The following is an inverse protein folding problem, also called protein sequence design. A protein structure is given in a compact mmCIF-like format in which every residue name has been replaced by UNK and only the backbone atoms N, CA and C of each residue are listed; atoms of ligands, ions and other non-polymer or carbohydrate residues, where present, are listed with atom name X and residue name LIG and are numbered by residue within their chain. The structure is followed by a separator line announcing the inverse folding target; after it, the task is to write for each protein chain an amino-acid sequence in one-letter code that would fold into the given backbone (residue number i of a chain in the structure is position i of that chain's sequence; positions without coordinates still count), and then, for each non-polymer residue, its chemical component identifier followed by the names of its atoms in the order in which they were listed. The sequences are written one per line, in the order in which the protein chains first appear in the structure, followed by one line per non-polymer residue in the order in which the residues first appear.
data_IF_822551517052
#
_entry.id   IF_822551517052
#
_cell.length_a   1.000
_cell.length_b   1.000
_cell.length_c   1.000
_cell.angle_alpha   90.00
_cell.angle_beta   90.00
_cell.angle_gamma   90.00
#
_symmetry.space_group_name_H-M   'P 1'
#
loop_
_entity.id
_entity.type
_entity.pdbx_description
1 polymer ?
#
# COMPACT_ATOMS: atom_id res chain seq x y z
N UNK A 1 13.54 -20.20 13.03
CA UNK A 1 12.21 -20.25 13.61
C UNK A 1 12.27 -21.29 14.26
N UNK A 2 11.40 -21.36 15.77
CA UNK A 2 11.69 -22.28 16.46
C UNK A 2 10.10 -22.23 17.19
N UNK A 3 9.25 -23.56 17.32
CA UNK A 3 8.18 -23.09 17.77
C UNK A 3 8.10 -23.33 19.40
N UNK A 4 7.76 -23.06 20.14
CA UNK A 4 7.21 -22.76 21.43
C UNK A 4 6.29 -23.15 22.13
N UNK A 5 6.42 -23.39 23.71
CA UNK A 5 4.88 -23.44 24.29
C UNK A 5 5.14 -22.46 25.60
N UNK A 6 3.75 -22.12 25.74
CA UNK A 6 4.13 -20.96 27.56
C UNK A 6 2.55 -20.94 27.73
N UNK A 7 2.07 -21.50 29.11
CA UNK A 7 0.54 -21.41 29.39
C UNK A 7 -0.22 -21.69 28.59
N UNK A 8 0.15 -23.18 27.93
CA UNK A 8 -0.96 -24.11 27.21
C UNK A 8 -1.02 -23.05 25.60
N UNK A 9 -0.17 -21.55 25.36
CA UNK A 9 -0.46 -21.21 24.18
C UNK A 9 1.24 -21.45 23.58
N UNK A 10 0.66 -21.66 22.40
CA UNK A 10 2.06 -22.09 20.90
C UNK A 10 2.47 -20.73 20.72
N UNK A 11 3.79 -20.53 20.25
CA UNK A 11 4.58 -19.09 19.90
C UNK A 11 5.17 -19.55 18.93
N UNK A 12 5.70 -18.70 17.91
CA UNK A 12 6.63 -18.91 16.72
C UNK A 12 7.53 -17.44 17.59
N UNK A 13 9.32 -18.02 17.76
CA UNK A 13 9.95 -17.39 18.25
C UNK A 13 11.20 -16.97 17.27
N UNK A 14 11.48 -15.82 16.73
CA UNK A 14 12.36 -15.11 15.67
C UNK A 14 13.48 -14.25 15.96
N UNK A 15 14.79 -14.77 15.89
CA UNK A 15 15.78 -14.37 16.65
C UNK A 15 17.08 -15.03 15.46
N UNK A 16 18.35 -14.28 16.03
CA UNK A 16 19.97 -14.59 14.91
C UNK A 16 20.14 -15.81 15.78
N UNK A 17 20.18 -16.89 14.59
CA UNK A 17 20.79 -18.19 15.51
C UNK A 17 20.08 -19.03 16.19
N UNK A 18 18.94 -18.58 16.41
CA UNK A 18 17.53 -19.30 17.84
C UNK A 18 17.25 -20.52 16.90
N UNK A 19 17.09 -21.02 15.83
CA UNK A 19 17.01 -22.62 15.56
C UNK A 19 18.05 -23.65 15.36
N UNK A 20 19.37 -22.81 15.38
CA UNK A 20 20.89 -23.75 15.54
C UNK A 20 21.25 -23.89 16.47
N UNK A 21 20.53 -23.21 17.64
CA UNK A 21 21.12 -23.59 19.28
C UNK A 21 20.46 -24.26 19.71
N UNK A 22 19.26 -25.12 19.17
CA UNK A 22 17.76 -25.96 20.17
C UNK A 22 17.86 -27.04 19.14
N UNK A 23 18.18 -28.27 19.49
CA UNK A 23 17.70 -29.68 19.13
C UNK A 23 16.25 -30.02 19.19
N UNK A 24 15.78 -30.72 18.76
CA UNK A 24 14.41 -30.95 18.47
C UNK A 24 13.74 -30.91 19.88
N UNK A 25 13.91 -30.91 21.46
CA UNK A 25 12.83 -30.86 22.79
C UNK A 25 13.88 -29.89 23.15
N UNK A 26 15.08 -29.17 22.92
CA UNK A 26 15.29 -27.95 23.55
C UNK A 26 14.42 -26.46 24.42
N UNK A 27 14.27 -26.08 25.48
CA UNK A 27 13.33 -24.75 26.00
C UNK A 27 14.12 -23.83 25.64
N UNK A 28 13.35 -22.48 25.10
CA UNK A 28 13.91 -21.20 24.87
C UNK A 28 13.41 -20.59 25.92
N UNK A 29 14.30 -19.95 26.85
CA UNK A 29 13.92 -18.95 28.31
C UNK A 29 12.84 -17.69 27.71
N UNK A 30 11.99 -17.20 28.19
CA UNK A 30 10.98 -16.21 27.37
C UNK A 30 12.28 -14.87 27.02
N UNK A 31 13.18 -15.09 28.45
CA UNK A 31 14.25 -13.82 28.34
C UNK A 31 15.55 -13.88 27.90
N UNK A 32 15.68 -14.76 26.80
CA UNK A 32 16.55 -15.36 26.21
C UNK A 32 17.21 -14.17 25.34
N UNK A 33 18.24 -13.12 25.36
CA UNK A 33 18.65 -12.18 24.23
C UNK A 33 18.75 -12.36 23.14
N UNK A 34 18.68 -13.67 22.91
CA UNK A 34 18.52 -13.96 20.80
C UNK A 34 17.20 -13.52 20.44
N UNK A 35 16.16 -13.81 21.26
CA UNK A 35 14.67 -13.65 21.16
C UNK A 35 14.65 -12.42 20.94
N UNK A 36 14.43 -11.90 19.77
CA UNK A 36 14.52 -10.90 18.88
C UNK A 36 12.93 -10.64 18.70
N UNK A 37 11.91 -11.62 18.20
CA UNK A 37 10.37 -11.33 18.42
C UNK A 37 9.89 -12.23 18.52
N UNK A 38 8.48 -12.25 19.04
CA UNK A 38 7.81 -13.65 19.73
C UNK A 38 6.39 -13.59 18.95
N UNK A 39 5.38 -14.50 18.65
CA UNK A 39 3.92 -14.44 17.91
C UNK A 39 3.44 -15.55 18.42
N UNK A 40 2.44 -15.36 18.56
CA UNK A 40 1.39 -16.39 19.07
C UNK A 40 0.34 -17.45 17.89
N UNK A 41 0.26 -18.60 18.22
CA UNK A 41 -0.16 -19.56 17.40
C UNK A 41 -1.73 -19.23 17.52
N UNK A 42 -2.47 -18.53 17.52
CA UNK A 42 -3.29 -18.69 17.84
C UNK A 42 -4.42 -17.94 16.36
N UNK A 43 -3.22 -17.44 15.61
CA UNK A 43 -3.62 -16.94 14.58
C UNK A 43 -3.19 -18.24 13.27
N UNK A 44 -3.69 -19.18 13.52
CA UNK A 44 -3.19 -20.99 13.40
C UNK A 44 -3.68 -21.58 11.26
N UNK A 45 -5.12 -20.51 11.84
CA UNK A 45 -5.64 -21.21 10.15
C UNK A 45 -4.80 -19.83 9.06
N UNK A 46 -4.41 -18.61 9.32
CA UNK A 46 -4.06 -17.86 8.30
C UNK A 46 -2.52 -18.31 8.11
N UNK A 47 -2.43 -18.58 9.80
CA UNK A 47 -0.41 -18.50 9.28
C UNK A 47 0.11 -19.95 8.75
N UNK A 48 -0.95 -21.23 8.73
CA UNK A 48 -0.56 -22.77 8.30
C UNK A 48 -0.89 -22.66 7.15
N UNK A 49 -1.15 -21.53 5.96
CA UNK A 49 -1.46 -21.32 5.16
C UNK A 49 -0.10 -20.62 4.49
N UNK A 50 0.46 -19.85 5.14
CA UNK A 50 1.93 -18.86 5.39
C UNK A 50 3.28 -19.44 5.36
N UNK A 51 2.83 -20.75 6.52
CA UNK A 51 4.21 -21.63 6.81
C UNK A 51 4.31 -22.42 5.51
N UNK A 52 3.65 -22.48 4.72
CA UNK A 52 3.61 -23.55 3.31
C UNK A 52 4.10 -22.98 2.35
N UNK A 53 3.79 -21.31 1.98
CA UNK A 53 4.53 -20.30 1.58
C UNK A 53 5.93 -20.18 1.35
N UNK A 54 6.53 -20.04 2.95
CA UNK A 54 7.38 -19.66 3.16
C UNK A 54 8.95 -20.67 2.91
N UNK A 55 8.17 -21.86 2.82
CA UNK A 55 9.12 -23.35 3.08
C UNK A 55 10.42 -23.67 1.72
N UNK A 56 10.13 -22.63 0.87
CA UNK A 56 10.42 -22.44 -0.50
C UNK A 56 11.28 -21.02 -0.60
N UNK A 57 11.65 -20.15 -0.07
CA UNK A 57 11.93 -19.03 0.02
C UNK A 57 13.43 -19.18 0.52
N UNK A 58 13.67 -17.95 -0.96
CA UNK A 58 15.33 -18.22 -0.78
C UNK A 58 15.71 -17.83 1.06
N UNK A 59 16.95 -18.54 1.71
CA UNK A 59 17.37 -18.35 2.80
C UNK A 59 17.82 -16.36 2.54
N UNK A 60 18.69 -16.26 1.67
CA UNK A 60 18.98 -14.69 0.91
C UNK A 60 17.72 -13.74 1.27
N UNK A 61 16.68 -13.92 0.44
CA UNK A 61 15.77 -13.57 0.24
C UNK A 61 14.85 -12.53 1.92
N UNK A 62 15.17 -13.92 3.03
CA UNK A 62 14.45 -13.89 4.41
C UNK A 62 15.51 -12.69 4.75
N UNK A 63 16.93 -13.25 4.62
CA UNK A 63 18.26 -11.72 5.18
C UNK A 63 17.52 -10.60 5.05
N UNK A 64 17.51 -9.88 3.75
CA UNK A 64 17.46 -8.67 2.75
C UNK A 64 16.07 -8.61 3.64
N UNK A 65 15.08 -9.50 3.47
CA UNK A 65 13.27 -8.82 4.48
C UNK A 65 13.57 -8.26 5.68
N UNK A 66 14.52 -9.19 6.61
CA UNK A 66 14.52 -8.34 7.17
C UNK A 66 15.46 -7.22 7.66
N UNK A 67 16.48 -7.01 6.96
CA UNK A 67 16.83 -5.88 6.84
C UNK A 67 16.13 -4.69 6.65
N UNK A 68 15.14 -4.82 5.44
CA UNK A 68 14.02 -3.85 4.72
C UNK A 68 13.36 -3.62 6.12
N UNK A 69 12.49 -4.87 6.58
CA UNK A 69 11.75 -4.32 7.85
C UNK A 69 12.33 -3.54 9.06
N UNK A 70 14.14 -3.64 9.60
CA UNK A 70 14.48 -3.03 10.15
C UNK A 70 14.60 -1.59 9.97
N UNK A 71 14.65 -1.42 8.54
CA UNK A 71 15.05 0.14 7.84
C UNK A 71 13.52 0.66 7.99
N UNK A 72 12.16 -0.34 7.34
CA UNK A 72 10.95 0.44 8.02
C UNK A 72 10.84 0.83 9.30
N UNK A 73 10.77 -0.01 10.21
CA UNK A 73 10.24 -0.11 11.90
C UNK A 73 11.56 1.23 12.06
N UNK A 74 12.27 1.19 11.79
CA UNK A 74 13.44 2.67 12.38
C UNK A 74 12.55 3.91 11.82
N UNK A 75 12.20 4.41 10.09
CA UNK A 75 11.33 5.37 10.05
C UNK A 75 9.80 5.74 10.69
N UNK A 76 9.65 4.07 11.11
CA UNK A 76 8.04 4.16 12.00
C UNK A 76 7.73 3.50 12.76
N UNK A 77 8.18 4.34 14.10
CA UNK A 77 8.39 3.12 15.25
C UNK A 77 6.62 2.82 15.65
N UNK A 78 6.55 1.50 15.97
CA UNK A 78 5.28 1.44 16.62
C UNK A 78 4.15 1.09 15.26
N UNK A 79 4.63 1.22 14.04
CA UNK A 79 3.56 1.14 13.45
C UNK A 79 3.29 -0.35 12.61
N UNK A 80 4.20 -1.16 12.61
CA UNK A 80 4.36 -2.40 11.51
C UNK A 80 3.54 -2.90 12.39
N UNK A 81 2.96 -3.80 10.96
CA UNK A 81 2.22 -5.00 11.21
C UNK A 81 2.87 -5.95 10.28
N UNK A 82 2.01 -7.43 11.62
CA UNK A 82 2.92 -8.78 11.46
C UNK A 82 2.62 -9.30 9.42
N UNK A 83 1.48 -8.90 9.34
CA UNK A 83 1.60 -9.25 7.48
C UNK A 83 2.68 -8.96 6.79
N UNK A 84 3.38 -7.65 6.89
CA UNK A 84 4.90 -7.67 6.02
C UNK A 84 5.86 -8.66 6.37
N UNK A 85 5.42 -9.74 6.87
CA UNK A 85 6.70 -10.70 7.30
C UNK A 85 6.55 -11.83 6.55
N UNK A 86 5.45 -11.79 5.55
CA UNK A 86 5.07 -12.69 4.39
C UNK A 86 5.12 -11.83 3.19
N UNK A 87 4.27 -10.42 3.02
CA UNK A 87 4.54 -10.16 1.93
C UNK A 87 4.99 -9.44 1.09
N UNK A 88 6.39 -9.19 2.20
CA UNK A 88 7.53 -8.38 1.31
C UNK A 88 8.30 -9.91 1.16
N UNK A 89 8.26 -10.76 2.01
CA UNK A 89 9.61 -11.83 1.26
C UNK A 89 8.96 -12.44 -0.15
N UNK A 90 7.56 -12.96 -0.05
CA UNK A 90 7.22 -13.27 -1.59
C UNK A 90 7.03 -12.55 -2.69
N UNK A 91 6.58 -11.23 -2.35
CA UNK A 91 7.51 -10.70 -3.34
C UNK A 91 8.48 -9.97 -3.73
N UNK A 92 9.44 -9.52 -2.80
CA UNK A 92 11.19 -9.51 -3.10
C UNK A 92 11.09 -11.16 -3.62
N UNK A 93 11.23 -12.05 -3.40
CA UNK A 93 11.65 -13.65 -4.59
C UNK A 93 10.87 -13.95 -5.52
N UNK A 94 9.84 -12.91 -6.16
CA UNK A 94 9.06 -13.27 -6.81
C UNK A 94 9.61 -12.07 -7.93
N UNK A 95 9.81 -10.81 -7.47
CA UNK A 95 10.94 -9.63 -8.23
C UNK A 95 12.24 -10.28 -8.27
N UNK A 96 13.05 -11.00 -7.88
CA UNK A 96 14.20 -11.62 -8.19
C UNK A 96 13.64 -12.78 -9.61
N UNK A 97 12.65 -13.58 -9.15
CA UNK A 97 12.53 -14.32 -10.02
C UNK A 97 12.43 -14.12 -11.61
N UNK A 98 11.18 -12.97 -11.76
CA UNK A 98 10.91 -12.18 -12.81
C UNK A 98 12.03 -11.49 -13.76
N UNK A 99 12.83 -10.67 -13.06
CA UNK A 99 13.77 -10.25 -13.61
C UNK A 99 15.12 -11.07 -13.96
N UNK A 100 15.42 -11.89 -13.35
CA UNK A 100 16.60 -13.28 -14.15
C UNK A 100 15.71 -13.72 -15.16
N UNK A 101 13.93 -14.19 -15.30
CA UNK A 101 13.80 -14.70 -15.79
C UNK A 101 13.15 -13.56 -17.29
N UNK A 102 13.81 -12.36 -17.85
CA UNK A 102 13.35 -11.31 -18.05
C UNK A 102 11.89 -10.61 -18.65
N UNK A 103 11.34 -10.71 -17.30
CA UNK A 103 10.09 -10.56 -17.26
C UNK A 103 9.71 -9.25 -17.02
N UNK A 104 9.65 -8.41 -18.22
CA UNK A 104 9.34 -6.63 -17.64
C UNK A 104 8.16 -6.64 -16.91
N UNK A 105 8.35 -5.51 -16.07
CA UNK A 105 7.44 -4.77 -15.31
C UNK A 105 6.78 -3.44 -15.87
N UNK A 106 5.71 -3.15 -15.83
CA UNK A 106 5.12 -1.61 -15.77
C UNK A 106 4.37 -1.22 -14.44
N UNK A 107 4.18 -0.58 -13.79
CA UNK A 107 3.84 0.14 -12.99
C UNK A 107 2.91 1.75 -12.90
N UNK A 108 1.62 1.35 -13.83
CA UNK A 108 0.86 2.35 -14.53
C UNK A 108 0.62 3.68 -13.15
N UNK A 109 1.19 3.29 -11.83
CA UNK A 109 0.85 4.24 -10.63
C UNK A 109 2.17 5.14 -10.35
N UNK A 110 3.29 4.53 -11.18
CA UNK A 110 4.28 4.97 -10.29
C UNK A 110 4.87 6.09 -10.10
N UNK A 111 3.96 7.63 -10.88
CA UNK A 111 4.04 8.76 -10.88
C UNK A 111 3.05 9.16 -9.52
N UNK A 112 1.89 8.79 -9.23
CA UNK A 112 1.07 8.83 -8.41
C UNK A 112 1.43 8.43 -6.97
N UNK A 113 2.13 7.04 -6.95
CA UNK A 113 2.97 6.86 -5.97
C UNK A 113 4.17 7.39 -5.30
N UNK A 114 4.99 7.70 -5.64
CA UNK A 114 5.76 9.09 -5.68
C UNK A 114 5.59 9.87 -5.21
N UNK A 115 4.33 10.40 -5.43
CA UNK A 115 3.45 11.50 -5.22
C UNK A 115 2.96 11.61 -3.66
N UNK A 116 2.33 10.56 -3.66
CA UNK A 116 1.34 10.35 -2.53
C UNK A 116 2.06 9.82 -1.37
N UNK A 117 3.07 8.52 -1.39
CA UNK A 117 3.76 7.98 -0.39
C UNK A 117 5.72 8.73 -0.73
N UNK A 118 5.61 9.56 -0.54
CA UNK A 118 6.92 9.98 -0.91
C UNK A 118 8.27 9.46 0.60
N UNK A 119 7.52 9.36 1.67
CA UNK A 119 8.35 8.70 2.95
C UNK A 119 8.63 7.42 2.59
N UNK A 120 7.50 6.57 2.09
CA UNK A 120 7.51 4.97 1.96
C UNK A 120 8.25 4.75 0.18
N UNK A 121 8.00 5.67 -0.90
CA UNK A 121 8.95 5.86 -1.76
C UNK A 121 10.57 5.61 -1.39
N UNK A 122 10.94 6.81 -0.81
CA UNK A 122 12.67 6.53 -0.51
C UNK A 122 12.90 5.53 0.36
N UNK A 123 12.61 4.88 1.01
CA UNK A 123 12.63 3.44 1.84
C UNK A 123 12.78 2.12 1.20
N UNK A 124 11.67 1.86 0.10
CA UNK A 124 11.45 1.56 -1.30
C UNK A 124 12.61 1.40 -2.35
N UNK A 125 13.50 2.46 -1.96
CA UNK A 125 13.96 3.04 -3.12
C UNK A 125 15.13 2.50 -2.69
N UNK A 126 15.64 2.47 -1.24
CA UNK A 126 16.87 2.28 -0.38
C UNK A 126 16.93 0.31 -0.57
N UNK A 127 15.26 0.02 -0.47
CA UNK A 127 15.40 -1.66 0.07
C UNK A 127 15.81 -2.00 -1.65
N UNK A 128 15.27 -1.28 -3.10
CA UNK A 128 15.74 -1.85 -4.02
C UNK A 128 17.35 -2.31 -4.16
N UNK A 129 17.64 -1.21 -3.71
CA UNK A 129 19.39 -0.78 -4.07
C UNK A 129 19.81 -2.00 -3.05
N UNK A 130 19.29 -2.09 -1.93
CA UNK A 130 19.90 -3.74 -1.24
C UNK A 130 19.52 -4.95 -1.93
N UNK A 131 18.50 -5.29 -2.17
CA UNK A 131 18.05 -6.11 -2.95
C UNK A 131 19.02 -6.43 -4.58
N UNK A 132 19.00 -5.01 -5.21
CA UNK A 132 20.14 -4.91 -6.17
C UNK A 132 21.39 -5.53 -5.92
N UNK A 133 22.30 -5.51 -4.91
CA UNK A 133 23.81 -5.65 -4.24
C UNK A 133 23.87 -7.20 -3.62
N UNK A 134 22.14 -7.82 -3.16
CA UNK A 134 22.45 -9.36 -2.90
C UNK A 134 22.38 -10.08 -3.80
N UNK A 135 21.37 -9.71 -5.25
CA UNK A 135 21.13 -10.61 -5.80
C UNK A 135 21.71 -10.55 -6.94
N UNK A 136 22.44 -9.10 -7.42
CA UNK A 136 23.20 -8.93 -8.64
C UNK A 136 22.26 -8.67 -9.53
N UNK A 137 20.97 -7.89 -9.32
CA UNK A 137 19.94 -7.77 -10.52
C UNK A 137 19.42 -5.58 -10.58
N UNK A 138 19.23 -5.76 -11.74
CA UNK A 138 18.54 -4.27 -11.51
C UNK A 138 17.47 -4.13 -11.32
N UNK A 139 17.01 -3.65 -10.43
CA UNK A 139 15.67 -2.99 -9.90
C UNK A 139 15.07 -2.08 -10.49
N UNK A 140 13.94 -2.15 -11.44
CA UNK A 140 13.40 -1.10 -12.42
C UNK A 140 12.69 0.35 -11.38
N UNK A 141 12.65 1.37 -11.77
CA UNK A 141 11.87 2.30 -10.59
C UNK A 141 10.47 1.71 -10.37
N UNK A 142 9.81 1.32 -11.62
CA UNK A 142 8.36 0.43 -11.07
C UNK A 142 8.20 -1.12 -10.64
N UNK A 143 9.63 -1.29 -10.17
CA UNK A 143 9.11 -2.55 -8.67
C UNK A 143 9.58 -1.47 -7.73
N UNK A 144 10.00 -0.80 -7.66
CA UNK A 144 10.45 0.51 -6.81
C UNK A 144 9.25 1.08 -5.87
N UNK A 145 8.19 1.13 -6.66
CA UNK A 145 6.76 1.53 -6.95
C UNK A 145 6.04 0.48 -6.21
N UNK A 146 5.87 -0.59 -6.39
CA UNK A 146 5.39 -1.39 -5.99
C UNK A 146 5.79 -1.81 -4.46
N UNK A 147 7.10 -2.31 -4.11
CA UNK A 147 7.64 -2.29 -2.99
C UNK A 147 7.40 -1.00 -2.08
N UNK A 148 6.82 0.12 -2.52
CA UNK A 148 6.39 1.63 -2.04
C UNK A 148 5.32 1.01 -1.36
N UNK A 149 3.94 0.07 -1.86
CA UNK A 149 2.76 0.05 -1.60
C UNK A 149 3.40 -1.42 -0.34
N UNK A 150 4.19 -2.44 -0.09
CA UNK A 150 4.21 -3.12 0.60
C UNK A 150 5.08 -2.35 1.76
N UNK A 151 5.99 -1.35 1.60
CA UNK A 151 6.19 -0.02 2.70
C UNK A 151 5.01 0.43 3.14
N UNK A 152 3.91 0.76 2.61
CA UNK A 152 2.69 1.37 2.75
C UNK A 152 1.89 0.80 3.90
N UNK A 153 1.61 -0.40 3.01
CA UNK A 153 0.64 -1.86 3.69
C UNK A 153 1.44 -1.97 5.13
N UNK A 154 1.94 -1.87 5.51
CA UNK A 154 3.12 -2.44 6.46
C UNK A 154 3.00 -1.34 7.60
N UNK A 155 2.42 -0.03 7.47
CA UNK A 155 2.45 0.98 8.11
C UNK A 155 1.27 1.27 8.60
N UNK A 156 0.36 1.03 7.66
CA UNK A 156 -0.91 1.66 7.58
C UNK A 156 -2.11 1.02 7.88
N UNK A 157 -1.36 -0.49 8.09
CA UNK A 157 -2.66 -2.15 7.69
C UNK A 157 -3.66 -2.15 6.42
N UNK A 158 -3.60 -1.05 5.39
CA UNK A 158 -4.09 -1.07 4.10
C UNK A 158 -3.21 -2.30 3.39
N UNK A 159 -4.06 -3.28 2.55
CA UNK A 159 -3.65 -4.37 2.08
C UNK A 159 -2.98 -3.93 0.65
N UNK A 160 -2.00 -4.39 0.43
CA UNK A 160 -1.79 -3.82 -1.08
C UNK A 160 -2.60 -4.04 -2.36
N UNK A 161 -3.34 -5.26 -2.41
CA UNK A 161 -4.18 -5.43 -3.35
C UNK A 161 -5.42 -4.27 -3.25
N UNK A 162 -5.55 -3.27 -1.97
CA UNK A 162 -6.97 -2.80 -1.92
C UNK A 162 -5.89 -0.93 -2.67
N UNK A 163 -4.61 -0.83 -2.58
CA UNK A 163 -3.95 -0.17 -2.78
C UNK A 163 -4.03 0.11 -4.44
N UNK A 164 -3.75 -0.91 -5.05
CA UNK A 164 -3.82 -1.16 -6.70
C UNK A 164 -5.14 -0.82 -7.04
N UNK A 165 -6.24 -1.34 -5.98
CA UNK A 165 -7.73 -1.38 -6.27
C UNK A 165 -8.14 0.57 -6.62
N UNK A 166 -7.71 0.96 -5.60
CA UNK A 166 -8.03 2.69 -5.78
C UNK A 166 -6.81 3.22 -6.44
N UNK A 167 -5.71 2.82 -7.31
CA UNK A 167 -4.95 3.85 -7.49
C UNK A 167 -5.41 3.48 -9.39
N UNK A 168 -6.10 2.32 -9.98
CA UNK A 168 -6.96 1.65 -10.93
C UNK A 168 -8.16 2.59 -10.92
N UNK A 169 -8.88 3.28 -9.79
CA UNK A 169 -10.16 3.82 -9.63
C UNK A 169 -9.75 5.66 -9.77
N UNK A 170 -8.67 5.95 -9.16
CA UNK A 170 -8.12 6.89 -9.33
C UNK A 170 -8.00 7.36 -10.93
N UNK A 171 -7.34 6.67 -11.79
CA UNK A 171 -6.74 6.84 -13.12
C UNK A 171 -7.97 6.28 -14.02
N UNK A 172 -9.34 5.66 -13.65
CA UNK A 172 -10.10 5.66 -14.60
C UNK A 172 -11.45 7.10 -14.17
N UNK A 173 -10.87 7.35 -12.74
CA UNK A 173 -11.61 8.82 -12.57
C UNK A 173 -11.04 9.70 -13.22
N UNK A 174 -9.77 10.07 -13.15
CA UNK A 174 -9.17 11.07 -14.01
C UNK A 174 -9.41 10.99 -15.61
N UNK A 175 -9.28 9.96 -16.02
CA UNK A 175 -9.84 10.01 -17.72
C UNK A 175 -10.81 9.82 -17.70
N UNK A 176 -11.85 10.00 -16.97
CA UNK A 176 -13.57 10.24 -17.23
C UNK A 176 -13.70 12.12 -17.08
N UNK A 177 -12.86 12.33 -15.91
CA UNK A 177 -12.70 13.78 -15.74
C UNK A 177 -12.52 14.72 -17.22
N UNK A 178 -11.22 14.15 -17.85
CA UNK A 178 -10.63 14.48 -18.71
C UNK A 178 -11.21 14.58 -19.94
N UNK A 179 -12.36 13.29 -20.12
CA UNK A 179 -13.00 13.82 -21.06
C UNK A 179 -14.20 14.09 -21.19
N UNK A 180 -14.90 14.60 -19.84
CA UNK A 180 -16.07 15.18 -20.57
C UNK A 180 -16.24 16.29 -19.79
N UNK A 181 -14.76 16.80 -19.67
CA UNK A 181 -14.39 18.35 -19.69
C UNK A 181 -13.65 19.19 -20.58
N UNK A 182 -13.33 17.82 -21.57
CA UNK A 182 -12.53 18.26 -22.33
C UNK A 182 -11.31 18.92 -22.32
N UNK A 183 -10.51 18.90 -21.01
CA UNK A 183 -9.27 19.42 -20.41
C UNK A 183 -8.39 18.38 -20.97
N UNK A 184 -6.60 19.02 -20.93
CA UNK A 184 -5.93 18.22 -20.79
C UNK A 184 -5.06 18.47 -19.45
N UNK A 185 -4.33 17.79 -18.97
CA UNK A 185 -3.71 17.53 -17.62
C UNK A 185 -2.31 17.18 -18.42
N UNK A 186 -1.26 18.44 -17.86
CA UNK A 186 -0.08 18.84 -18.08
C UNK A 186 0.41 17.48 -17.08
N UNK A 187 0.93 16.38 -17.44
CA UNK A 187 1.46 15.00 -16.78
C UNK A 187 2.49 16.09 -15.34
N UNK A 188 2.28 15.58 -14.39
CA UNK A 188 2.84 16.46 -13.17
C UNK A 188 2.19 17.77 -12.67
N UNK A 189 1.41 17.86 -13.47
CA UNK A 189 1.20 19.69 -13.34
C UNK A 189 0.54 19.96 -11.87
N UNK A 190 0.94 20.34 -11.03
CA UNK A 190 0.28 21.51 -9.59
C UNK A 190 -1.53 20.45 -9.53
N UNK A 191 -2.17 20.83 -10.44
CA UNK A 191 -3.85 20.89 -10.54
C UNK A 191 -4.00 19.16 -10.79
N UNK A 192 -3.12 18.57 -11.40
CA UNK A 192 -3.39 17.18 -11.81
C UNK A 192 -2.86 16.55 -10.14
N UNK A 193 -2.33 16.42 -10.12
CA UNK A 193 -1.14 15.80 -8.71
C UNK A 193 -2.63 16.11 -7.34
N UNK A 194 -2.86 17.82 -7.56
CA UNK A 194 -3.84 17.87 -6.53
C UNK A 194 -5.13 17.24 -6.56
N UNK A 195 -5.64 17.13 -7.78
CA UNK A 195 -7.00 16.39 -8.02
C UNK A 195 -6.60 15.02 -7.30
N UNK A 196 -5.80 14.37 -8.20
CA UNK A 196 -5.35 12.92 -8.14
C UNK A 196 -5.53 12.85 -6.29
N UNK A 197 -5.30 13.07 -5.44
CA UNK A 197 -4.84 13.00 -4.19
C UNK A 197 -6.19 13.51 -3.67
N UNK A 198 -6.91 14.25 -4.12
CA UNK A 198 -8.50 14.37 -3.42
C UNK A 198 -9.49 13.13 -4.03
N UNK A 199 -8.99 12.95 -5.02
CA UNK A 199 -9.95 11.32 -5.49
C UNK A 199 -9.37 10.25 -4.64
N UNK A 200 -8.53 9.93 -4.18
CA UNK A 200 -7.78 9.01 -3.36
C UNK A 200 -8.10 9.05 -2.16
N UNK A 201 -7.91 10.25 -1.93
CA UNK A 201 -8.87 10.17 -0.19
C UNK A 201 -10.42 10.21 -0.12
N UNK A 202 -10.80 10.62 -1.15
CA UNK A 202 -12.05 10.03 -1.05
C UNK A 202 -12.49 8.64 -1.31
N UNK A 203 -11.54 7.79 -2.16
CA UNK A 203 -11.71 6.91 -2.24
C UNK A 203 -11.70 5.75 -0.74
N UNK A 204 -10.38 5.91 -0.52
CA UNK A 204 -10.03 5.75 0.71
C UNK A 204 -11.02 5.74 1.64
N UNK A 205 -11.99 7.23 2.28
CA UNK A 205 -13.05 7.30 2.68
C UNK A 205 -14.50 6.35 3.10
N UNK A 206 -14.65 6.59 1.67
CA UNK A 206 -15.93 5.53 0.68
C UNK A 206 -15.50 4.05 1.49
N UNK A 207 -14.21 4.03 1.25
CA UNK A 207 -14.08 2.30 1.53
C UNK A 207 -14.11 1.67 3.09
N UNK A 208 -13.42 3.19 3.90
CA UNK A 208 -13.46 2.91 5.25
C UNK A 208 -15.26 3.23 5.77
N UNK A 209 -16.20 3.50 5.54
CA UNK A 209 -17.16 3.82 5.54
C UNK A 209 -17.39 4.87 6.40
N UNK A 210 -16.08 5.69 6.29
CA UNK A 210 -16.44 6.94 7.32
C UNK A 210 -17.02 8.30 6.81
N UNK A 211 -17.92 8.31 7.84
CA UNK A 211 -19.12 9.41 7.11
C UNK A 211 -18.42 11.09 7.51
N UNK A 212 -18.15 11.84 6.28
CA UNK A 212 -17.86 13.75 6.82
C UNK A 212 -18.97 14.13 6.77
N UNK A 213 -19.61 14.89 7.90
CA UNK A 213 -20.46 15.70 8.25
C UNK A 213 -20.10 16.81 7.59
N UNK A 214 -20.48 17.43 6.33
CA UNK A 214 -20.37 18.17 5.79
C UNK A 214 -21.74 19.45 5.65
N UNK A 215 -21.26 20.21 6.62
CA UNK A 215 -22.27 21.63 6.76
C UNK A 215 -22.72 22.23 5.60
N UNK A 216 -21.53 22.09 4.19
CA UNK A 216 -22.09 22.92 3.32
C UNK A 216 -22.52 22.41 1.87
N UNK A 217 -23.26 21.10 2.02
CA UNK A 217 -24.16 20.40 0.93
C UNK A 217 -25.14 20.97 0.59
N UNK A 218 -26.06 21.60 1.23
CA UNK A 218 -26.92 22.97 0.58
C UNK A 218 -26.26 23.85 -0.68
N UNK A 219 -25.00 24.39 -0.09
CA UNK A 219 -24.67 25.68 -0.86
C UNK A 219 -24.12 25.31 -1.90
N UNK A 220 -23.17 23.97 -1.72
CA UNK A 220 -22.48 23.26 -2.84
C UNK A 220 -23.38 23.14 -3.63
N UNK A 221 -24.51 22.07 -3.62
CA UNK A 221 -25.51 21.81 -4.33
C UNK A 221 -26.44 23.09 -5.48
N UNK A 222 -26.44 23.74 -4.45
CA UNK A 222 -27.05 25.49 -5.80
C UNK A 222 -25.77 25.78 -6.05
N UNK A 223 -24.76 26.21 -5.62
CA UNK A 223 -23.90 27.21 -6.26
C UNK A 223 -23.03 26.25 -7.39
N UNK A 224 -22.26 25.10 -7.21
CA UNK A 224 -21.12 24.05 -8.45
C UNK A 224 -22.51 23.19 -8.90
N UNK A 225 -23.39 23.62 -9.89
CA UNK A 225 -24.48 22.63 -9.91
C UNK A 225 -24.09 21.86 -11.28
N UNK A 226 -22.81 22.36 -11.94
CA UNK A 226 -22.02 21.08 -13.22
C UNK A 226 -21.28 20.31 -12.70
N UNK A 227 -20.51 20.93 -11.81
CA UNK A 227 -19.31 19.99 -11.17
C UNK A 227 -19.81 19.41 -10.00
N UNK A 228 -21.06 19.45 -9.55
CA UNK A 228 -21.91 18.14 -8.27
C UNK A 228 -22.86 17.37 -9.44
N UNK A 229 -22.86 17.75 -10.70
CA UNK A 229 -23.73 16.72 -12.00
C UNK A 229 -22.34 15.50 -12.42
N UNK A 230 -21.18 16.38 -12.40
CA UNK A 230 -19.93 15.67 -12.90
C UNK A 230 -19.64 14.48 -11.53
N UNK A 231 -19.86 14.83 -10.58
CA UNK A 231 -19.40 13.97 -9.18
C UNK A 231 -20.43 13.17 -9.20
N UNK A 232 -21.60 13.42 -9.12
CA UNK A 232 -22.59 12.54 -9.17
C UNK A 232 -22.33 10.94 -10.30
N UNK A 233 -21.71 11.13 -11.57
CA UNK A 233 -21.26 10.33 -12.78
C UNK A 233 -20.03 9.72 -11.62
N UNK A 234 -19.22 10.50 -11.45
CA UNK A 234 -18.06 9.31 -11.05
C UNK A 234 -18.49 8.35 -9.74
N UNK A 235 -19.39 9.31 -8.91
CA UNK A 235 -19.98 8.13 -7.94
C UNK A 235 -20.34 7.21 -8.17
N UNK A 236 -21.35 7.22 -9.75
CA UNK A 236 -21.80 5.75 -10.11
C UNK A 236 -20.99 4.66 -10.46
N UNK A 237 -19.17 5.40 -11.03
CA UNK A 237 -18.48 4.55 -11.51
C UNK A 237 -18.17 4.07 -10.52
N UNK A 238 -17.53 4.65 -9.12
CA UNK A 238 -17.12 4.21 -7.98
C UNK A 238 -17.81 3.16 -7.56
N UNK A 239 -19.04 3.29 -7.04
CA UNK A 239 -20.30 2.65 -6.93
C UNK A 239 -20.28 0.97 -7.62
N UNK A 240 -20.45 1.18 -8.82
CA UNK A 240 -20.61 0.05 -9.31
C UNK A 240 -19.36 -0.38 -9.49
N UNK A 241 -17.67 -0.41 -9.34
CA UNK A 241 -16.80 -0.78 -9.27
C UNK A 241 -16.52 -1.57 -7.87
N UNK A 242 -16.52 -0.84 -6.92
CA UNK A 242 -16.27 -0.74 -5.52
C UNK A 242 -17.25 -1.68 -4.92
N UNK A 243 -18.20 -1.86 -5.53
CA UNK A 243 -19.71 -2.39 -4.73
C UNK A 243 -19.74 -1.89 -3.54
N UNK A 244 -19.81 -0.73 -3.59
CA UNK A 244 -19.78 0.10 -2.40
C UNK A 244 -21.11 1.18 -2.01
N UNK A 245 -21.63 2.06 -1.42
CA UNK A 245 -22.40 3.09 -1.13
C UNK A 245 -21.69 3.94 -1.60
N UNK A 246 -21.83 5.39 -1.78
CA UNK A 246 -21.25 6.63 -2.63
C UNK A 246 -21.59 7.45 -1.43
N UNK A 247 -21.54 8.15 -0.33
CA UNK A 247 -22.58 8.56 0.38
C UNK A 247 -22.52 10.42 -0.37
N UNK A 248 -23.68 11.21 0.13
CA UNK A 248 -23.97 12.62 -0.51
C UNK A 248 -22.76 13.28 -0.47
N UNK A 249 -22.32 13.64 0.83
CA UNK A 249 -21.00 13.95 1.41
C UNK A 249 -19.92 13.96 0.75
N UNK A 250 -19.31 12.72 0.43
CA UNK A 250 -18.41 12.64 -1.20
C UNK A 250 -18.57 13.56 -1.89
N UNK A 251 -19.65 13.15 -2.59
CA UNK A 251 -20.36 13.84 -3.83
C UNK A 251 -19.84 15.38 -4.21
N UNK A 252 -20.48 15.96 -2.77
CA UNK A 252 -20.07 17.35 -2.64
C UNK A 252 -18.82 17.48 -2.08
N UNK A 253 -17.83 17.04 -1.66
CA UNK A 253 -16.50 16.90 -1.63
C UNK A 253 -15.98 16.86 -2.67
N UNK A 254 -16.06 15.70 -3.67
CA UNK A 254 -15.86 16.08 -5.21
C UNK A 254 -15.96 17.06 -5.86
N UNK A 255 -17.51 17.39 -5.88
CA UNK A 255 -17.82 18.55 -6.36
C UNK A 255 -17.09 19.76 -6.38
N UNK A 256 -16.58 19.95 -5.16
CA UNK A 256 -15.62 21.27 -4.77
C UNK A 256 -14.14 21.09 -4.86
N UNK A 257 -13.67 19.89 -5.15
CA UNK A 257 -12.38 19.94 -5.78
C UNK A 257 -12.15 20.15 -7.18
N UNK A 258 -13.34 19.82 -7.87
CA UNK A 258 -13.98 19.74 -9.26
C UNK A 258 -14.04 21.24 -9.80
N UNK A 259 -14.60 21.96 -8.61
CA UNK A 259 -15.07 23.12 -9.33
C UNK A 259 -13.59 24.28 -9.15
N UNK A 260 -12.72 24.37 -8.09
CA UNK A 260 -11.65 24.74 -7.94
C UNK A 260 -10.63 24.60 -8.96
N UNK A 261 -10.62 23.00 -9.60
CA UNK A 261 -9.91 22.40 -10.71
C UNK A 261 -9.62 23.41 -11.75
N UNK A 262 -11.41 23.46 -11.89
CA UNK A 262 -11.77 24.00 -13.73
C UNK A 262 -11.96 25.69 -13.28
N UNK A 263 -11.86 26.54 -12.15
CA UNK A 263 -11.36 27.89 -12.14
C UNK A 263 -10.12 27.98 -12.08
N UNK A 264 -9.25 27.45 -11.62
CA UNK A 264 -7.78 27.36 -11.99
C UNK A 264 -6.97 26.87 -13.30
N UNK A 265 -7.94 26.24 -14.03
CA UNK A 265 -7.50 26.32 -15.64
C UNK A 265 -8.52 27.20 -16.49
N UNK A 266 -9.68 27.41 -15.91
CA UNK A 266 -10.21 29.00 -16.44
C UNK A 266 -9.43 30.06 -16.87
N UNK A 267 -8.56 30.29 -15.46
CA UNK A 267 -7.69 31.77 -15.14
C UNK A 267 -6.18 31.70 -15.82
N UNK A 268 -5.79 30.69 -16.12
CA UNK A 268 -4.85 30.36 -17.10
C UNK A 268 -4.69 30.23 -18.65
N UNK A 269 -6.04 30.27 -18.97
CA UNK A 269 -6.56 30.47 -20.56
C UNK A 269 -6.26 31.90 -20.84
#
# INVERSE_FOLDING_TARGET
MVQGSKNGKEYVIIGKGIGFAVKDTGVIEVNDQRIEKLFRLEDREEWSQYQILLEDIDPKVMKITDEIIGDITSQFPGKLNDKIYLALPSHIQFTIYRLRSGMDIINPFLQETKMTFPKEFEIAFKAADKISAEFNVQIPEDEVGFLTYHVYSAVSNVPVGQLVKVSNMVNELLEQIRTEQKITFEHGSMNHVRLMIHLRFSLERILQGSLIDNPFVKHIKKEYKTEYKLAQKLGKVIQSRLEVQVPEEELCFLAMHLHRLFQTIEKNK
#
